data_IF_145553603706
#
_entry.id   IF_145553603706
#
_cell.length_a   1.000
_cell.length_b   1.000
_cell.length_c   1.000
_cell.angle_alpha   90.00
_cell.angle_beta   90.00
_cell.angle_gamma   90.00
#
_symmetry.space_group_name_H-M   'P 1'
#
loop_
_entity.id
_entity.type
_entity.pdbx_description
1 polymer ?
#
# COMPACT_ATOMS: atom_id res chain seq x y z
N UNK A 1 16.94 29.18 25.21
CA UNK A 1 16.29 27.90 24.84
C UNK A 1 16.51 27.12 23.71
N UNK A 2 17.07 26.21 23.73
CA UNK A 2 17.69 25.13 22.88
C UNK A 2 16.67 24.73 22.49
N UNK A 3 17.45 24.39 20.58
CA UNK A 3 16.24 24.10 19.56
C UNK A 3 16.47 22.48 19.23
N UNK A 4 15.70 22.10 20.29
CA UNK A 4 15.17 20.49 19.47
C UNK A 4 15.12 20.23 18.17
N UNK A 5 16.13 19.74 17.47
CA UNK A 5 15.72 19.48 16.19
C UNK A 5 15.86 17.92 15.93
N UNK A 6 14.71 16.99 15.48
CA UNK A 6 14.31 15.66 15.69
C UNK A 6 15.78 15.42 14.75
N UNK A 7 16.39 14.98 15.38
CA UNK A 7 17.21 13.73 14.30
C UNK A 7 16.88 12.45 14.11
N UNK A 8 16.19 12.23 12.98
CA UNK A 8 15.66 11.12 12.21
C UNK A 8 16.53 9.90 12.92
N UNK A 9 15.78 9.39 14.20
CA UNK A 9 16.31 7.68 14.69
C UNK A 9 16.68 6.94 13.37
N UNK A 10 17.39 5.82 13.37
CA UNK A 10 17.42 5.29 12.05
C UNK A 10 16.20 4.31 12.19
N UNK A 11 15.79 4.77 11.09
CA UNK A 11 14.57 3.49 10.55
C UNK A 11 14.96 2.24 10.43
N UNK A 12 14.66 1.02 11.17
CA UNK A 12 14.94 -0.29 10.64
C UNK A 12 14.15 -0.38 9.02
N UNK A 13 14.77 -1.52 8.72
CA UNK A 13 14.61 -2.26 7.13
C UNK A 13 13.08 -2.47 7.30
N UNK A 14 12.44 -1.69 6.24
CA UNK A 14 10.81 -1.77 5.36
C UNK A 14 10.75 -3.68 4.84
N UNK A 15 10.39 -4.79 5.55
CA UNK A 15 10.33 -5.76 4.63
C UNK A 15 9.13 -5.73 3.85
N UNK A 16 8.45 -4.47 3.57
CA UNK A 16 7.61 -4.46 2.92
C UNK A 16 8.03 -4.31 1.39
N UNK A 17 9.03 -3.29 1.25
CA UNK A 17 10.17 -3.44 0.26
C UNK A 17 11.18 -4.47 -0.18
N UNK A 18 11.32 -5.41 1.18
CA UNK A 18 12.25 -6.69 0.32
C UNK A 18 11.62 -7.42 -0.47
N UNK A 19 12.42 -8.52 -1.50
CA UNK A 19 12.54 -9.18 -2.26
C UNK A 19 12.47 -10.44 -1.53
N UNK A 20 12.70 -10.26 -0.76
CA UNK A 20 12.38 -11.69 0.08
C UNK A 20 11.19 -12.09 0.91
N UNK A 21 10.42 -10.94 1.01
CA UNK A 21 9.22 -11.04 1.44
C UNK A 21 8.39 -11.58 1.22
N UNK A 22 7.71 -12.83 2.02
CA UNK A 22 6.64 -14.28 1.39
C UNK A 22 5.17 -13.94 1.85
N UNK A 23 4.05 -13.36 1.61
CA UNK A 23 2.80 -14.07 2.06
C UNK A 23 2.53 -15.51 2.02
N UNK A 24 2.38 -16.28 2.91
CA UNK A 24 2.37 -17.73 2.87
C UNK A 24 1.07 -18.34 2.63
N UNK A 25 0.30 -17.09 2.65
CA UNK A 25 -2.02 -17.89 2.86
C UNK A 25 -1.94 -18.64 3.70
N UNK A 26 -0.82 -19.00 4.98
CA UNK A 26 -1.32 -19.88 6.25
C UNK A 26 -1.99 -19.27 7.57
N UNK A 27 -3.27 -18.77 7.56
CA UNK A 27 -3.97 -18.32 8.42
C UNK A 27 -3.52 -17.68 9.71
N UNK A 28 -2.48 -18.82 10.14
CA UNK A 28 -1.51 -19.14 11.30
C UNK A 28 -0.39 -17.84 11.90
N UNK A 29 0.29 -18.00 10.13
CA UNK A 29 1.66 -17.36 9.90
C UNK A 29 1.92 -16.90 8.60
N UNK A 30 1.02 -15.99 8.20
CA UNK A 30 0.83 -15.45 6.72
C UNK A 30 1.82 -14.48 6.38
N UNK A 31 2.90 -14.18 7.20
CA UNK A 31 4.63 -13.31 6.63
C UNK A 31 5.34 -14.58 6.64
N UNK A 32 6.28 -14.35 5.86
CA UNK A 32 7.59 -15.56 5.88
C UNK A 32 8.76 -14.39 5.32
N UNK A 33 10.17 -14.91 5.25
CA UNK A 33 11.42 -14.68 5.00
C UNK A 33 12.27 -15.50 4.51
N UNK A 34 12.15 -15.66 3.03
CA UNK A 34 12.40 -16.19 2.34
C UNK A 34 14.36 -16.35 2.27
N UNK A 35 14.72 -15.11 2.59
CA UNK A 35 16.27 -15.52 2.76
C UNK A 35 16.70 -16.63 4.41
N UNK A 36 15.83 -15.89 5.39
CA UNK A 36 15.88 -17.21 6.29
C UNK A 36 15.19 -18.24 6.87
N UNK A 37 14.01 -18.36 5.36
CA UNK A 37 13.33 -19.57 5.63
C UNK A 37 12.27 -19.40 6.50
N UNK A 38 12.06 -18.85 7.52
CA UNK A 38 10.89 -18.83 8.39
C UNK A 38 10.10 -18.22 8.21
N UNK A 39 8.76 -18.34 8.38
CA UNK A 39 7.22 -17.98 8.33
C UNK A 39 6.87 -17.46 10.01
N UNK A 40 6.25 -16.37 10.21
CA UNK A 40 5.76 -15.86 11.22
C UNK A 40 4.58 -15.17 11.35
N UNK A 41 4.08 -14.68 12.56
CA UNK A 41 2.61 -14.07 12.65
C UNK A 41 2.88 -12.35 11.98
N UNK A 42 4.06 -11.83 12.81
CA UNK A 42 4.35 -10.55 12.77
C UNK A 42 5.36 -10.43 11.25
N UNK A 43 5.32 -9.06 11.16
CA UNK A 43 6.34 -8.71 9.83
C UNK A 43 7.75 -9.41 10.22
N UNK A 44 8.61 -10.39 9.42
CA UNK A 44 9.83 -10.61 9.98
C UNK A 44 10.75 -9.78 10.12
N UNK A 45 10.78 -8.73 9.75
CA UNK A 45 11.85 -7.59 10.44
C UNK A 45 11.33 -7.68 12.01
N UNK A 46 10.69 -7.25 12.22
CA UNK A 46 10.12 -7.42 13.57
C UNK A 46 10.24 -8.36 14.40
N UNK A 47 10.14 -9.95 14.03
CA UNK A 47 10.46 -10.97 14.47
C UNK A 47 12.16 -10.74 14.63
N UNK A 48 12.80 -10.82 13.69
CA UNK A 48 14.36 -10.96 13.22
C UNK A 48 14.52 -10.15 14.67
N UNK A 49 14.35 -8.36 14.62
CA UNK A 49 14.34 -8.30 15.40
C UNK A 49 14.08 -7.80 17.31
N UNK A 50 13.74 -9.08 17.44
CA UNK A 50 13.18 -9.90 19.09
C UNK A 50 14.20 -10.60 18.91
N UNK A 51 14.23 -11.17 18.09
CA UNK A 51 15.09 -12.88 18.09
C UNK A 51 16.68 -12.05 18.38
N UNK A 52 17.45 -11.67 17.51
CA UNK A 52 18.58 -11.37 16.84
C UNK A 52 19.10 -10.11 17.91
N UNK A 53 17.87 -9.33 18.36
CA UNK A 53 18.41 -7.41 18.88
C UNK A 53 18.60 -6.74 18.39
N UNK A 54 19.13 -7.05 17.36
CA UNK A 54 19.37 -6.00 15.40
C UNK A 54 18.62 -6.62 14.56
N UNK A 55 18.51 -4.87 13.97
CA UNK A 55 17.71 -5.19 12.52
C UNK A 55 18.35 -5.57 11.77
N UNK A 56 17.31 -6.41 10.93
CA UNK A 56 17.52 -7.45 10.01
C UNK A 56 18.81 -6.58 8.68
N UNK A 57 20.16 -7.36 8.88
CA UNK A 57 21.09 -6.79 8.04
C UNK A 57 20.74 -7.72 6.41
N UNK A 58 19.74 -8.83 6.40
CA UNK A 58 19.65 -9.21 4.87
C UNK A 58 18.46 -8.26 4.06
N UNK A 59 18.58 -6.85 4.49
CA UNK A 59 17.26 -6.30 3.63
C UNK A 59 18.10 -6.12 1.77
N UNK A 60 17.33 -6.51 1.24
CA UNK A 60 17.72 -6.61 0.01
C UNK A 60 15.89 -5.88 -1.05
N UNK A 61 16.25 -4.60 -1.57
CA UNK A 61 15.46 -3.98 -2.05
C UNK A 61 14.32 -4.29 -3.35
N UNK A 62 13.44 -4.68 -3.43
CA UNK A 62 12.37 -5.02 -4.78
C UNK A 62 13.00 -4.14 -6.09
N UNK A 63 13.25 -5.12 -7.27
CA UNK A 63 13.44 -3.93 -7.87
C UNK A 63 12.37 -3.13 -8.16
N UNK A 64 12.90 -1.90 -8.39
CA UNK A 64 12.03 -0.61 -8.78
C UNK A 64 10.90 -1.39 -9.86
N UNK A 65 10.17 -1.30 -10.04
CA UNK A 65 9.21 -1.27 -11.28
C UNK A 65 9.16 0.44 -11.59
N UNK A 66 9.96 0.45 -13.10
CA UNK A 66 10.23 2.16 -13.44
C UNK A 66 9.09 2.53 -13.37
N UNK A 67 9.21 3.56 -12.63
CA UNK A 67 8.00 4.72 -12.70
C UNK A 67 7.31 5.34 -14.15
N UNK A 68 7.62 4.26 -14.88
CA UNK A 68 6.29 4.56 -16.51
C UNK A 68 5.42 4.80 -16.51
N UNK A 69 4.46 4.56 -14.63
CA UNK A 69 3.06 5.11 -14.67
C UNK A 69 2.97 6.06 -12.86
N UNK A 70 3.73 7.11 -13.50
CA UNK A 70 3.14 8.55 -13.05
C UNK A 70 2.15 8.49 -14.87
N UNK A 71 1.25 7.87 -14.81
CA UNK A 71 0.79 8.52 -15.72
C UNK A 71 -0.42 9.49 -15.32
N UNK A 72 0.16 10.38 -16.32
CA UNK A 72 -0.25 11.92 -16.55
C UNK A 72 -2.11 11.28 -15.76
N UNK A 73 -2.89 11.82 -14.79
CA UNK A 73 -4.03 11.90 -14.41
C UNK A 73 -4.60 13.05 -15.61
N UNK A 74 -4.71 13.06 -16.72
CA UNK A 74 -5.51 13.55 -18.08
C UNK A 74 -6.95 13.87 -16.97
N UNK A 75 -7.57 14.58 -16.19
CA UNK A 75 -8.45 14.73 -15.52
C UNK A 75 -9.71 13.97 -16.56
N UNK A 76 -10.62 13.30 -15.98
CA UNK A 76 -11.29 12.48 -16.54
C UNK A 76 -12.84 13.72 -16.87
N UNK A 77 -12.85 13.35 -18.47
CA UNK A 77 -13.77 14.55 -18.69
C UNK A 77 -15.08 14.42 -17.90
N UNK A 78 -16.22 15.54 -17.85
CA UNK A 78 -17.12 15.29 -17.68
C UNK A 78 -18.37 14.37 -18.18
N UNK A 79 -18.84 14.45 -16.52
CA UNK A 79 -19.77 13.05 -16.52
C UNK A 79 -20.64 12.82 -17.67
N UNK A 80 -20.80 11.58 -18.58
CA UNK A 80 -21.27 11.22 -19.67
C UNK A 80 -22.61 11.74 -19.77
N UNK A 81 -23.40 12.64 -20.33
CA UNK A 81 -24.68 12.38 -20.23
C UNK A 81 -25.93 11.45 -20.58
N UNK A 82 -25.36 10.04 -20.35
CA UNK A 82 -25.55 8.80 -20.50
C UNK A 82 -27.13 8.87 -19.50
N UNK A 83 -27.64 9.23 -18.41
CA UNK A 83 -28.74 9.65 -17.48
C UNK A 83 -30.02 11.12 -18.71
N UNK A 84 -29.00 11.39 -19.44
CA UNK A 84 -30.29 12.65 -20.27
C UNK A 84 -30.61 12.07 -21.15
N UNK A 85 -30.37 11.31 -21.85
CA UNK A 85 -29.92 10.57 -23.08
C UNK A 85 -30.68 9.32 -23.23
N UNK A 86 -31.09 8.47 -21.81
CA UNK A 86 -31.61 7.06 -22.11
C UNK A 86 -32.80 7.00 -22.00
N UNK A 87 -33.43 6.52 -23.46
CA UNK A 87 -34.76 6.54 -23.69
C UNK A 87 -35.47 5.76 -22.88
N UNK A 88 -35.25 5.07 -21.91
CA UNK A 88 -35.98 4.13 -20.95
C UNK A 88 -37.05 4.60 -19.73
N UNK A 89 -36.66 6.15 -19.51
CA UNK A 89 -37.01 6.65 -18.97
C UNK A 89 -37.73 8.35 -19.30
N UNK A 90 -39.18 8.01 -18.80
CA UNK A 90 -39.93 9.37 -19.12
C UNK A 90 -39.56 9.99 -18.21
N UNK A 91 -39.05 11.46 -18.20
CA UNK A 91 -38.88 12.53 -17.31
C UNK A 91 -39.62 13.47 -17.44
N UNK A 92 -40.62 12.90 -16.47
CA UNK A 92 -41.65 12.99 -15.49
C UNK A 92 -41.14 14.44 -14.57
N UNK A 93 -41.49 15.61 -15.37
CA UNK A 93 -41.39 16.58 -14.29
C UNK A 93 -42.65 16.85 -13.49
N UNK A 94 -42.62 16.89 -12.72
CA UNK A 94 -43.75 16.76 -11.23
C UNK A 94 -43.88 18.54 -11.19
N UNK A 95 -44.85 19.01 -11.89
CA UNK A 95 -45.16 20.26 -11.70
C UNK A 95 -45.97 20.19 -10.14
N UNK A 96 -44.84 21.09 -9.29
CA UNK A 96 -45.65 21.75 -8.17
C UNK A 96 -46.48 22.58 -8.20
N UNK A 97 -47.66 22.34 -8.36
CA UNK A 97 -48.98 22.92 -8.43
C UNK A 97 -49.17 23.40 -6.81
N UNK A 98 -48.80 24.28 -6.55
CA UNK A 98 -49.42 25.52 -5.56
C UNK A 98 -48.59 26.18 -5.01
#
# INVERSE_FOLDING_TARGET
MAATSPTPLPKGPNCWECRYMAITWDVRMPYGCKLMGFRSKVVPSLEVLRTDGRFCGGFSPKPAKTDAQKVSKKPVGNSSQRRENDPRRPVYHINLIT
#
